data_IF_544736900906
#
_entry.id   IF_544736900906
#
_cell.length_a   1.000
_cell.length_b   1.000
_cell.length_c   1.000
_cell.angle_alpha   90.00
_cell.angle_beta   90.00
_cell.angle_gamma   90.00
#
_symmetry.space_group_name_H-M   'P 1'
#
loop_
_entity.id
_entity.type
_entity.pdbx_description
1 polymer ?
#
# COMPACT_ATOMS: atom_id res chain seq x y z
N UNK A 1 -28.84 11.46 -31.93
CA UNK A 1 -28.82 11.69 -30.92
C UNK A 1 -29.57 11.08 -29.81
N UNK A 2 -30.08 10.09 -29.02
CA UNK A 2 -30.71 9.96 -28.14
C UNK A 2 -30.59 10.64 -27.01
N UNK A 3 -31.67 11.47 -26.08
CA UNK A 3 -31.17 12.18 -25.48
C UNK A 3 -31.33 11.05 -23.33
N UNK A 4 -30.90 11.69 -22.47
CA UNK A 4 -30.59 11.64 -21.21
C UNK A 4 -31.98 10.40 -20.55
N UNK A 5 -32.91 11.14 -21.54
CA UNK A 5 -34.66 10.87 -20.40
C UNK A 5 -34.88 9.42 -21.11
N UNK A 6 -34.64 8.53 -22.23
CA UNK A 6 -35.16 7.81 -22.51
C UNK A 6 -34.27 6.30 -21.69
N UNK A 7 -33.46 6.62 -21.47
CA UNK A 7 -32.52 5.49 -20.40
C UNK A 7 -33.13 5.43 -18.96
N UNK A 8 -33.86 6.11 -18.26
CA UNK A 8 -34.84 5.83 -16.97
C UNK A 8 -36.25 5.28 -17.24
N UNK A 9 -36.46 4.68 -18.41
CA UNK A 9 -37.80 4.30 -17.89
C UNK A 9 -37.99 2.34 -18.96
N UNK A 10 -36.52 2.17 -19.18
CA UNK A 10 -36.64 0.63 -19.38
C UNK A 10 -35.94 -0.25 -18.56
N UNK A 11 -35.76 -0.15 -17.00
CA UNK A 11 -35.47 -0.95 -16.03
C UNK A 11 -36.51 -1.31 -15.14
N UNK A 12 -37.53 -1.82 -15.50
CA UNK A 12 -38.76 -2.73 -14.87
C UNK A 12 -38.80 -3.88 -15.51
N UNK A 13 -38.06 -4.79 -15.13
CA UNK A 13 -37.61 -6.36 -15.43
C UNK A 13 -36.33 -7.12 -14.69
N UNK A 14 -36.63 -7.30 -12.82
CA UNK A 14 -35.84 -7.78 -12.28
C UNK A 14 -36.69 -9.32 -11.57
N UNK A 15 -36.81 -10.32 -12.30
CA UNK A 15 -37.05 -11.45 -11.26
C UNK A 15 -37.01 -11.65 -10.25
N UNK A 16 -38.41 -12.34 -9.23
CA UNK A 16 -38.08 -13.04 -8.29
C UNK A 16 -37.06 -14.11 -8.12
N UNK A 17 -36.21 -13.79 -7.03
CA UNK A 17 -35.69 -15.42 -6.78
C UNK A 17 -35.92 -15.20 -5.34
N UNK A 18 -36.81 -16.26 -5.08
CA UNK A 18 -37.19 -16.89 -3.87
C UNK A 18 -36.30 -18.25 -3.50
N UNK A 19 -35.41 -17.58 -2.50
CA UNK A 19 -34.52 -18.94 -1.94
C UNK A 19 -34.97 -18.33 -0.18
N UNK A 20 -35.32 -19.15 0.40
CA UNK A 20 -35.52 -19.70 1.78
C UNK A 20 -34.36 -19.83 2.12
N UNK A 21 -33.65 -19.28 3.37
CA UNK A 21 -32.26 -19.73 3.96
C UNK A 21 -32.13 -19.01 4.95
N UNK A 22 -33.06 -19.14 6.15
CA UNK A 22 -32.83 -18.84 7.21
C UNK A 22 -33.08 -20.16 7.96
N UNK A 23 -32.23 -20.86 8.26
CA UNK A 23 -32.45 -22.08 9.00
C UNK A 23 -31.02 -22.06 9.73
N UNK A 24 -30.72 -21.44 11.02
CA UNK A 24 -30.11 -22.34 12.10
C UNK A 24 -28.63 -21.08 12.04
N UNK A 25 -28.39 -20.44 12.85
CA UNK A 25 -26.87 -20.41 13.50
C UNK A 25 -26.90 -21.71 14.67
N UNK A 26 -26.04 -23.18 14.45
CA UNK A 26 -25.83 -23.54 15.72
C UNK A 26 -24.51 -23.86 15.48
N UNK A 27 -23.75 -23.67 16.57
CA UNK A 27 -22.02 -23.57 16.66
C UNK A 27 -22.01 -24.58 16.37
N UNK A 28 -20.87 -24.50 15.67
CA UNK A 28 -19.43 -25.74 15.69
C UNK A 28 -18.77 -25.41 16.04
N UNK A 29 -18.52 -25.96 17.34
CA UNK A 29 -16.09 -26.12 18.23
C UNK A 29 -15.61 -26.25 16.90
N UNK A 30 -15.01 -25.41 15.99
CA UNK A 30 -14.16 -26.39 15.10
C UNK A 30 -12.61 -26.45 15.78
N UNK A 31 -12.41 -27.66 16.38
CA UNK A 31 -10.96 -27.50 16.67
C UNK A 31 -10.28 -28.19 15.76
N UNK A 32 -9.43 -26.84 15.66
CA UNK A 32 -8.36 -26.82 14.59
C UNK A 32 -7.43 -27.95 14.83
N UNK A 33 -6.97 -28.84 13.99
CA UNK A 33 -6.05 -30.01 13.58
C UNK A 33 -4.60 -29.07 13.79
N UNK A 34 -3.60 -29.25 14.41
CA UNK A 34 -2.32 -29.17 14.86
C UNK A 34 -1.65 -29.49 13.97
N UNK A 35 -1.52 -28.71 12.41
CA UNK A 35 -0.39 -29.45 11.39
C UNK A 35 0.99 -28.94 12.42
N UNK A 36 1.46 -29.84 12.91
CA UNK A 36 3.18 -30.32 13.10
C UNK A 36 3.42 -30.23 11.95
N UNK A 37 3.77 -28.67 11.39
CA UNK A 37 4.89 -28.35 10.06
C UNK A 37 6.76 -28.48 10.78
N UNK A 38 7.32 -29.73 10.86
CA UNK A 38 8.56 -29.85 10.83
C UNK A 38 8.73 -29.76 9.03
N UNK A 39 10.35 -29.35 8.81
CA UNK A 39 10.90 -29.56 7.28
C UNK A 39 10.80 -28.39 6.52
N UNK A 40 12.47 -27.70 7.33
CA UNK A 40 13.05 -26.92 6.27
C UNK A 40 13.08 -27.04 4.58
N UNK A 41 12.13 -26.46 4.26
CA UNK A 41 12.55 -26.30 2.51
C UNK A 41 12.69 -24.87 2.11
N UNK A 42 14.36 -24.46 1.99
CA UNK A 42 14.57 -23.24 1.77
C UNK A 42 13.79 -22.70 0.47
N UNK A 43 12.72 -22.33 0.08
CA UNK A 43 12.09 -21.33 -1.14
C UNK A 43 12.14 -19.86 0.03
N UNK A 44 13.10 -18.96 -0.18
CA UNK A 44 12.82 -17.63 0.65
C UNK A 44 11.51 -17.38 0.47
N UNK A 45 11.10 -17.76 1.14
CA UNK A 45 10.03 -16.66 1.54
C UNK A 45 9.77 -15.28 1.63
N UNK A 46 9.54 -13.88 1.14
CA UNK A 46 9.89 -12.87 1.57
C UNK A 46 9.15 -12.97 2.71
N UNK A 47 9.62 -12.11 4.01
CA UNK A 47 9.29 -11.96 5.30
C UNK A 47 8.31 -11.48 4.77
N UNK A 48 6.63 -11.38 5.45
CA UNK A 48 6.04 -10.96 5.67
C UNK A 48 5.64 -9.11 6.13
N UNK A 49 6.64 -9.34 7.01
CA UNK A 49 7.05 -7.91 7.75
C UNK A 49 7.61 -6.74 6.98
N UNK A 50 8.73 -7.32 5.63
CA UNK A 50 8.97 -6.34 4.75
C UNK A 50 8.04 -5.94 3.86
N UNK A 51 6.93 -6.93 3.29
CA UNK A 51 5.77 -5.96 2.63
C UNK A 51 5.26 -5.35 3.32
N UNK A 52 5.07 -5.83 5.03
CA UNK A 52 3.83 -4.77 5.25
C UNK A 52 4.20 -3.46 5.82
N UNK A 53 6.17 -3.37 6.26
CA UNK A 53 6.93 -1.93 5.95
C UNK A 53 7.38 -1.35 4.68
N UNK A 54 6.82 -1.97 3.61
CA UNK A 54 6.41 -1.07 1.97
C UNK A 54 5.29 -1.00 2.00
N UNK A 55 4.32 -1.35 2.19
CA UNK A 55 2.83 -1.33 2.01
C UNK A 55 2.42 -0.30 3.01
N UNK A 56 2.88 -0.15 4.30
CA UNK A 56 2.86 1.07 5.22
C UNK A 56 3.29 2.35 4.71
N UNK A 57 4.33 1.88 4.36
CA UNK A 57 5.22 2.99 3.42
C UNK A 57 4.92 3.59 2.46
N UNK A 58 4.12 3.12 1.49
CA UNK A 58 3.58 3.08 0.38
C UNK A 58 2.43 4.24 0.81
N UNK A 59 1.34 3.64 1.86
CA UNK A 59 -0.14 4.60 2.25
C UNK A 59 0.57 5.87 3.01
N UNK A 60 1.65 5.75 3.64
CA UNK A 60 1.74 7.24 4.30
C UNK A 60 3.05 8.29 2.93
N UNK A 61 3.24 7.71 1.86
CA UNK A 61 3.45 8.51 1.01
C UNK A 61 1.96 8.99 -0.25
N UNK A 62 1.41 8.21 -0.26
CA UNK A 62 0.56 8.56 -0.43
C UNK A 62 -0.42 10.01 -0.36
N UNK A 63 -0.58 9.36 1.49
CA UNK A 63 -1.02 10.59 2.02
C UNK A 63 -0.26 11.55 2.07
N UNK A 64 1.31 11.64 1.81
CA UNK A 64 2.12 13.00 1.76
C UNK A 64 2.04 13.27 0.72
N UNK A 65 1.70 12.81 -0.36
CA UNK A 65 1.66 13.25 -2.01
C UNK A 65 0.79 14.14 -2.04
N UNK A 66 -0.56 13.72 -1.33
CA UNK A 66 -1.85 14.67 -1.70
C UNK A 66 -1.68 16.01 -0.68
N UNK A 67 -0.93 15.93 0.64
CA UNK A 67 -0.91 17.01 1.37
C UNK A 67 0.12 17.88 0.48
N UNK A 68 1.29 17.31 0.10
CA UNK A 68 2.23 18.15 -1.17
C UNK A 68 1.68 19.06 -1.97
N UNK A 69 0.82 18.29 -2.75
CA UNK A 69 -0.20 18.94 -3.92
C UNK A 69 -0.99 19.86 -3.78
N UNK A 70 -2.13 19.91 -2.07
CA UNK A 70 -3.14 20.63 -2.16
C UNK A 70 -1.81 22.20 -1.40
N UNK A 71 -0.84 21.99 -0.78
CA UNK A 71 -0.48 23.14 -0.46
C UNK A 71 0.38 24.02 -1.58
N UNK A 72 0.93 22.67 -3.06
CA UNK A 72 1.35 23.58 -4.10
C UNK A 72 0.02 24.46 -4.97
N UNK A 73 -0.49 24.19 -4.82
CA UNK A 73 -2.12 24.39 -5.53
C UNK A 73 -2.50 25.49 -4.95
N UNK A 74 -2.25 25.51 -3.48
CA UNK A 74 -2.45 26.85 -2.82
C UNK A 74 -1.29 28.21 -2.96
N UNK A 75 -0.37 27.93 -3.69
CA UNK A 75 0.87 28.72 -4.13
C UNK A 75 1.98 28.39 -2.75
N UNK A 76 1.94 27.72 -1.87
CA UNK A 76 3.24 27.94 -1.29
C UNK A 76 4.20 26.44 -1.99
N UNK A 77 5.10 26.90 -2.31
CA UNK A 77 6.33 26.18 -3.32
C UNK A 77 7.19 25.45 -2.37
N UNK A 78 6.80 25.69 -1.00
CA UNK A 78 7.98 24.81 -0.22
C UNK A 78 8.23 23.58 -0.36
N UNK A 79 6.93 22.64 -0.33
CA UNK A 79 7.04 21.21 -0.49
C UNK A 79 7.43 20.88 -2.35
N UNK A 80 7.75 21.36 -3.11
CA UNK A 80 8.24 20.87 -4.38
C UNK A 80 9.31 19.94 -4.14
N UNK A 81 9.90 19.72 -3.88
CA UNK A 81 11.17 18.77 -3.54
C UNK A 81 10.73 17.45 -2.87
N UNK A 82 9.81 17.70 -1.84
CA UNK A 82 9.22 16.80 -0.86
C UNK A 82 8.58 16.10 -1.75
N UNK A 83 7.26 16.74 -2.58
CA UNK A 83 6.00 16.24 -3.36
C UNK A 83 7.07 15.14 -4.85
N UNK A 84 8.13 15.46 -5.52
CA UNK A 84 8.73 14.53 -6.36
C UNK A 84 9.89 13.29 -6.09
N UNK A 85 10.25 13.36 -4.29
CA UNK A 85 10.86 12.32 -3.54
C UNK A 85 10.02 11.40 -2.79
N UNK A 86 8.34 11.81 -2.72
CA UNK A 86 7.68 11.16 -2.10
C UNK A 86 6.58 10.30 -3.52
N UNK A 87 6.41 10.96 -4.52
CA UNK A 87 5.99 10.33 -5.43
C UNK A 87 6.83 9.04 -5.98
N UNK A 88 8.13 9.79 -6.20
CA UNK A 88 8.96 8.20 -6.73
C UNK A 88 8.67 6.78 -5.50
N UNK A 89 8.70 7.49 -4.45
CA UNK A 89 9.01 6.54 -3.16
C UNK A 89 7.22 5.94 -3.19
N UNK A 90 6.28 6.85 -3.39
CA UNK A 90 4.97 5.70 -3.97
C UNK A 90 5.28 4.94 -4.72
N UNK A 91 5.56 4.71 -6.19
CA UNK A 91 5.59 4.33 -6.73
C UNK A 91 6.56 2.86 -6.71
N UNK A 92 7.47 3.17 -6.20
CA UNK A 92 8.80 2.03 -6.20
C UNK A 92 8.17 1.17 -4.88
N UNK A 93 7.84 1.80 -3.42
CA UNK A 93 7.37 0.98 -2.38
C UNK A 93 5.92 0.15 -2.87
N UNK A 94 5.02 0.65 -3.90
CA UNK A 94 3.80 0.07 -4.68
C UNK A 94 4.57 -1.10 -5.75
N UNK A 95 5.79 -1.08 -6.18
CA UNK A 95 6.14 -2.18 -6.97
C UNK A 95 7.06 -3.03 -6.11
N UNK A 96 7.46 -2.76 -5.32
CA UNK A 96 8.14 -4.32 -4.39
C UNK A 96 6.95 -4.86 -3.83
N UNK A 97 5.70 -4.08 -3.19
CA UNK A 97 5.10 -5.16 -2.75
C UNK A 97 4.42 -6.17 -3.70
N UNK A 98 3.94 -5.56 -4.82
CA UNK A 98 3.61 -6.29 -6.07
C UNK A 98 4.58 -7.35 -6.46
N UNK A 99 5.93 -7.36 -6.58
CA UNK A 99 6.86 -8.01 -7.21
C UNK A 99 7.20 -9.17 -6.06
N UNK A 100 7.19 -8.83 -4.75
CA UNK A 100 7.64 -9.13 -3.22
C UNK A 100 6.66 -10.08 -3.23
N UNK A 101 5.71 -9.78 -3.40
CA UNK A 101 4.42 -10.88 -2.99
C UNK A 101 4.23 -11.63 -3.99
N UNK A 102 4.55 -11.57 -5.00
CA UNK A 102 4.51 -12.65 -6.37
C UNK A 102 5.76 -13.65 -6.33
N UNK A 103 6.43 -13.04 -5.84
CA UNK A 103 8.01 -13.73 -5.40
C UNK A 103 8.84 -13.79 -6.93
N UNK A 104 8.62 -13.27 -7.42
CA UNK A 104 9.16 -11.92 -8.58
C UNK A 104 10.44 -12.10 -8.35
N UNK A 105 11.86 -12.72 -9.47
CA UNK A 105 13.03 -13.01 -9.76
C UNK A 105 13.61 -11.60 -9.44
N UNK A 106 12.54 -10.30 -9.85
CA UNK A 106 13.19 -9.00 -9.58
C UNK A 106 12.93 -8.47 -8.58
N UNK A 107 12.14 -9.53 -7.26
CA UNK A 107 12.27 -7.98 -6.36
C UNK A 107 13.08 -7.68 -5.19
N UNK A 108 14.58 -8.28 -5.88
CA UNK A 108 15.74 -7.62 -4.92
C UNK A 108 16.40 -6.52 -5.48
N UNK A 109 16.36 -6.35 -7.09
CA UNK A 109 16.59 -5.30 -7.59
C UNK A 109 15.51 -4.54 -7.83
N UNK A 110 14.13 -4.95 -7.05
CA UNK A 110 13.33 -3.20 -7.36
C UNK A 110 13.75 -2.64 -5.73
N UNK A 111 13.90 -3.86 -4.85
CA UNK A 111 14.22 -3.51 -3.04
C UNK A 111 15.15 -2.41 -2.92
N UNK A 112 16.22 -2.83 -3.69
CA UNK A 112 17.52 -2.12 -3.59
C UNK A 112 17.55 -0.27 -4.40
N UNK A 113 16.47 -0.45 -5.23
CA UNK A 113 16.26 1.01 -6.02
C UNK A 113 15.18 1.62 -5.22
N UNK A 114 14.37 0.79 -4.33
CA UNK A 114 13.26 1.54 -3.57
C UNK A 114 13.79 2.32 -2.17
N UNK A 115 14.76 1.37 -1.36
CA UNK A 115 16.09 1.77 -0.78
C UNK A 115 16.25 3.35 -1.09
N UNK A 116 16.87 3.45 -1.68
CA UNK A 116 17.65 5.02 -2.40
C UNK A 116 16.22 5.64 -2.64
N UNK A 117 14.64 5.37 -3.10
CA UNK A 117 14.36 6.70 -2.89
C UNK A 117 13.70 6.95 -1.78
N UNK A 118 13.85 5.96 -0.76
CA UNK A 118 13.00 6.22 -0.17
C UNK A 118 14.08 6.86 1.26
N UNK A 119 15.51 6.84 1.20
CA UNK A 119 16.41 7.55 1.67
C UNK A 119 16.39 9.34 1.16
N UNK A 120 15.96 9.39 0.24
CA UNK A 120 15.63 10.59 -0.52
C UNK A 120 14.79 11.30 -0.33
N UNK A 121 13.44 10.36 -0.02
CA UNK A 121 12.25 11.01 0.72
C UNK A 121 12.20 11.15 2.25
N UNK A 122 13.09 10.56 3.00
CA UNK A 122 12.88 10.51 4.42
C UNK A 122 13.49 12.10 4.89
N UNK A 123 14.92 11.97 3.84
CA UNK A 123 15.46 13.23 4.36
C UNK A 123 14.97 14.73 3.95
N UNK A 124 14.24 14.32 2.59
CA UNK A 124 13.10 15.76 2.36
C UNK A 124 12.10 16.08 3.21
N UNK A 125 11.21 15.00 3.80
CA UNK A 125 10.13 14.88 4.64
C UNK A 125 10.91 15.13 5.84
N UNK A 126 11.83 15.11 6.66
CA UNK A 126 12.23 15.33 7.00
C UNK A 126 12.60 17.27 7.26
N UNK A 127 12.48 18.14 6.78
CA UNK A 127 12.66 19.26 6.65
C UNK A 127 11.55 20.18 6.70
N UNK A 128 10.63 19.03 6.80
CA UNK A 128 9.03 19.68 7.31
C UNK A 128 8.41 18.81 8.31
N UNK A 129 9.12 18.18 9.14
CA UNK A 129 8.56 17.35 10.29
C UNK A 129 7.89 18.38 11.63
N UNK A 130 8.51 19.46 11.85
CA UNK A 130 8.11 20.38 12.43
C UNK A 130 7.11 21.41 12.26
N UNK A 131 6.50 20.98 10.89
CA UNK A 131 5.81 22.13 10.42
C UNK A 131 4.53 21.04 9.91
N UNK A 132 4.52 20.02 9.53
CA UNK A 132 3.77 18.93 8.95
C UNK A 132 3.71 17.57 9.43
N UNK A 133 3.34 16.90 10.09
CA UNK A 133 2.95 15.99 10.76
C UNK A 133 2.66 14.77 9.78
N UNK A 134 2.17 14.89 8.51
CA UNK A 134 2.19 14.09 7.29
C UNK A 134 3.75 13.76 6.42
N UNK A 135 4.25 15.16 6.95
CA UNK A 135 5.53 15.02 6.63
C UNK A 135 6.53 13.67 7.54
N UNK A 136 6.47 14.48 8.94
CA UNK A 136 7.14 13.04 9.91
C UNK A 136 6.30 12.12 9.47
N UNK A 137 5.66 11.40 9.32
CA UNK A 137 4.51 10.28 9.55
C UNK A 137 5.07 9.37 8.39
N UNK A 138 5.58 10.24 7.20
CA UNK A 138 5.86 9.83 6.16
C UNK A 138 7.68 9.29 5.96
N UNK A 139 7.86 10.39 6.82
CA UNK A 139 9.96 9.90 7.07
C UNK A 139 10.04 8.72 8.01
N UNK A 140 8.96 8.49 9.14
CA UNK A 140 9.17 7.85 9.96
C UNK A 140 8.81 6.39 9.34
N UNK A 141 7.90 6.59 8.18
CA UNK A 141 7.88 5.14 7.52
C UNK A 141 8.46 4.80 6.41
N UNK A 142 9.34 5.83 5.90
CA UNK A 142 10.35 5.64 5.12
C UNK A 142 11.69 5.22 6.01
N UNK A 143 11.86 5.24 7.00
CA UNK A 143 12.95 4.74 7.64
C UNK A 143 12.89 3.24 8.23
N UNK A 144 12.12 3.07 8.29
CA UNK A 144 11.14 1.79 9.07
C UNK A 144 11.30 1.35 7.54
N UNK A 145 10.38 1.19 6.18
CA UNK A 145 10.84 0.46 5.34
C UNK A 145 11.95 -0.06 4.66
N UNK A 146 13.17 1.21 4.72
CA UNK A 146 14.85 1.25 4.74
C UNK A 146 15.10 -0.06 5.44
N UNK A 147 14.99 0.19 6.69
CA UNK A 147 15.37 -1.15 7.84
C UNK A 147 14.88 -2.50 7.27
N UNK A 148 13.76 -2.76 7.31
CA UNK A 148 12.89 -3.93 6.93
C UNK A 148 13.78 -4.28 5.36
N UNK A 149 13.79 -3.73 3.86
CA UNK A 149 14.39 -3.63 3.28
C UNK A 149 15.81 -3.99 2.75
N UNK A 150 16.62 -3.56 3.86
CA UNK A 150 17.97 -4.16 3.81
C UNK A 150 18.15 -5.18 4.78
N UNK A 151 17.32 -6.17 4.39
CA UNK A 151 17.35 -7.26 5.05
C UNK A 151 17.17 -8.31 4.10
N UNK A 152 16.75 -7.94 2.78
CA UNK A 152 16.60 -8.67 2.26
C UNK A 152 17.26 -8.69 0.62
N UNK A 153 17.49 -7.33 0.75
CA UNK A 153 18.58 -6.61 -0.41
C UNK A 153 20.53 -7.40 -0.60
#
# INVERSE_FOLDING_TARGET
MLTRKELITQSAALLAFASAGSLLAKGSDHKHPELKKSEKNLSKKLDRKVLEAASKCALSSEICLTHCDESLSSGDTMLADCLKAVKDTLVLCKAFVSLGSSHSPFAKEIAATCIKACEVCEKECRVHESHHEICKNCADSCRECIMELKKVV
#
